data_IF_979627130332
#
_entry.id   IF_979627130332
#
_cell.length_a   1.000
_cell.length_b   1.000
_cell.length_c   1.000
_cell.angle_alpha   90.00
_cell.angle_beta   90.00
_cell.angle_gamma   90.00
#
_symmetry.space_group_name_H-M   'P 1'
#
loop_
_entity.id
_entity.type
_entity.pdbx_description
1 polymer ?
#
# COMPACT_ATOMS: atom_id res chain seq x y z
N UNK A 1 -18.74 32.64 1.08
CA UNK A 1 -18.61 30.51 1.06
C UNK A 1 -17.30 30.36 1.63
N UNK A 2 -16.84 30.17 2.64
CA UNK A 2 -15.55 29.69 2.92
C UNK A 2 -15.66 28.12 3.49
N UNK A 3 -14.94 27.05 2.28
CA UNK A 3 -14.89 25.58 2.29
C UNK A 3 -13.63 25.66 2.65
N UNK A 4 -13.81 25.43 4.34
CA UNK A 4 -13.06 25.29 5.31
C UNK A 4 -12.18 23.68 4.63
N UNK A 5 -10.84 23.40 5.22
CA UNK A 5 -10.31 22.91 4.50
C UNK A 5 -10.61 21.21 5.77
N UNK A 6 -11.08 20.04 4.98
CA UNK A 6 -12.18 18.98 5.20
C UNK A 6 -10.74 18.59 6.23
N UNK A 7 -10.71 18.66 7.53
CA UNK A 7 -10.01 17.92 9.05
C UNK A 7 -10.68 16.55 8.59
N UNK A 8 -9.66 15.69 8.05
CA UNK A 8 -9.71 14.16 7.87
C UNK A 8 -10.18 13.70 10.11
N UNK A 9 -10.23 13.84 10.14
CA UNK A 9 -10.49 13.22 11.67
C UNK A 9 -10.31 11.95 11.09
N UNK A 10 -9.06 11.25 11.93
CA UNK A 10 -8.94 9.66 12.09
C UNK A 10 -9.91 8.95 12.17
N UNK A 11 -10.57 8.22 11.29
CA UNK A 11 -11.27 7.24 11.42
C UNK A 11 -10.90 6.22 12.52
N UNK A 12 -11.63 5.94 13.81
CA UNK A 12 -11.42 4.95 14.84
C UNK A 12 -11.48 3.74 14.09
N UNK A 13 -10.52 2.48 14.11
CA UNK A 13 -10.79 1.46 13.70
C UNK A 13 -9.95 1.58 12.20
N UNK A 14 -9.39 2.05 11.35
CA UNK A 14 -8.94 1.89 10.25
C UNK A 14 -6.90 1.88 9.79
N UNK A 15 -6.31 1.60 8.85
CA UNK A 15 -5.36 1.90 8.94
C UNK A 15 -4.99 3.17 8.14
N UNK A 16 -4.35 4.08 8.31
CA UNK A 16 -4.13 5.45 8.13
C UNK A 16 -2.50 5.49 7.20
N UNK A 17 -2.72 6.31 6.10
CA UNK A 17 -1.47 6.03 5.46
C UNK A 17 -1.21 7.59 5.40
N UNK A 18 0.28 7.96 4.78
CA UNK A 18 0.48 9.27 4.79
C UNK A 18 0.09 9.53 3.56
N UNK A 19 -0.12 10.77 2.42
CA UNK A 19 -0.39 11.08 1.42
C UNK A 19 0.29 10.28 0.64
N UNK A 20 1.98 10.78 1.02
CA UNK A 20 3.47 10.32 0.11
C UNK A 20 3.41 9.07 -0.03
N UNK A 21 2.96 7.73 0.99
CA UNK A 21 3.27 6.73 1.08
C UNK A 21 1.85 5.77 0.67
N UNK A 22 0.66 6.33 0.10
CA UNK A 22 -0.48 6.31 -0.40
C UNK A 22 0.07 6.50 -2.10
N UNK A 23 0.43 7.82 -2.51
CA UNK A 23 0.90 7.85 -4.08
C UNK A 23 2.19 6.74 -4.14
N UNK A 24 2.91 6.70 -3.35
CA UNK A 24 4.20 5.36 -3.72
C UNK A 24 3.72 3.75 -3.58
N UNK A 25 2.51 3.94 -3.11
CA UNK A 25 2.11 2.41 -3.36
C UNK A 25 1.16 2.04 -4.69
N UNK A 26 0.43 3.51 -5.04
CA UNK A 26 -0.30 3.54 -6.24
C UNK A 26 1.12 3.18 -7.81
N UNK A 27 2.03 4.45 -7.19
CA UNK A 27 3.26 4.08 -8.00
C UNK A 27 3.69 2.97 -8.38
N UNK A 28 3.87 1.69 -7.29
CA UNK A 28 4.40 0.55 -7.22
C UNK A 28 3.32 -0.39 -7.89
N UNK A 29 2.25 -0.58 -7.74
CA UNK A 29 0.98 -0.72 -8.01
C UNK A 29 0.98 -1.06 -9.68
N UNK A 30 1.45 0.34 -10.01
CA UNK A 30 1.12 0.85 -11.85
C UNK A 30 2.80 0.22 -12.17
N UNK A 31 3.55 -0.20 -11.82
CA UNK A 31 5.25 -0.72 -12.39
C UNK A 31 4.88 -2.28 -12.09
N UNK A 32 4.09 -2.82 -11.03
CA UNK A 32 3.76 -4.25 -11.43
C UNK A 32 2.62 -4.47 -12.24
N UNK A 33 1.65 -3.55 -12.85
CA UNK A 33 0.98 -4.43 -13.85
C UNK A 33 1.95 -3.77 -15.18
N UNK A 34 2.92 -3.22 -15.32
CA UNK A 34 3.63 -2.54 -16.35
C UNK A 34 4.44 -3.61 -16.91
N UNK A 35 5.30 -4.31 -15.74
CA UNK A 35 5.94 -5.42 -15.48
C UNK A 35 4.76 -6.72 -15.89
N UNK A 36 4.18 -6.80 -15.24
CA UNK A 36 3.23 -8.15 -16.24
C UNK A 36 2.50 -7.93 -17.15
N UNK A 37 2.51 -6.70 -17.70
CA UNK A 37 2.23 -6.82 -19.37
C UNK A 37 3.28 -6.98 -20.19
N UNK A 38 4.63 -6.46 -19.89
CA UNK A 38 5.82 -6.48 -20.51
C UNK A 38 6.28 -8.14 -20.13
N UNK A 39 6.03 -8.89 -19.38
CA UNK A 39 6.29 -10.38 -19.20
C UNK A 39 4.97 -11.20 -20.05
N UNK A 40 3.71 -10.90 -20.22
CA UNK A 40 2.47 -11.59 -19.97
C UNK A 40 3.10 -11.76 -22.36
N UNK A 41 2.67 -13.38 -22.41
CA UNK A 41 3.12 -13.50 -23.68
C UNK A 41 1.63 -12.93 -25.20
N UNK A 42 2.73 -12.65 -25.47
CA UNK A 42 2.24 -12.18 -26.98
C UNK A 42 1.61 -12.57 -28.19
N UNK A 43 2.22 -13.87 -28.11
CA UNK A 43 1.43 -15.04 -28.78
C UNK A 43 1.79 -16.08 -27.87
N UNK A 44 1.00 -17.23 -28.45
CA UNK A 44 0.56 -18.58 -27.89
C UNK A 44 2.16 -19.34 -28.26
N UNK A 45 3.08 -18.81 -29.25
CA UNK A 45 3.93 -20.03 -29.07
C UNK A 45 5.28 -18.84 -27.97
N UNK A 46 4.71 -17.91 -27.29
CA UNK A 46 6.15 -17.25 -26.42
C UNK A 46 5.18 -18.14 -24.95
N UNK A 47 4.83 -19.01 -24.68
CA UNK A 47 4.37 -20.12 -23.74
C UNK A 47 4.87 -21.34 -23.89
N UNK A 48 5.96 -21.49 -25.08
CA UNK A 48 6.20 -23.05 -25.35
C UNK A 48 7.71 -22.59 -25.03
N UNK A 49 7.91 -24.20 -24.06
CA UNK A 49 9.36 -24.48 -23.45
C UNK A 49 10.69 -23.94 -23.87
N UNK A 50 10.98 -23.52 -25.22
CA UNK A 50 11.58 -22.84 -25.95
C UNK A 50 11.67 -21.04 -25.90
N UNK A 51 10.59 -20.63 -25.88
CA UNK A 51 10.65 -19.53 -26.08
C UNK A 51 11.14 -18.61 -24.75
N UNK A 52 12.15 -18.07 -25.37
CA UNK A 52 12.96 -17.02 -24.32
C UNK A 52 11.96 -15.69 -24.19
N UNK A 53 11.84 -15.62 -22.91
CA UNK A 53 11.63 -13.87 -22.36
C UNK A 53 12.38 -13.30 -22.76
N UNK A 54 11.78 -11.87 -23.58
CA UNK A 54 12.66 -10.55 -23.97
C UNK A 54 13.14 -9.92 -23.37
N UNK A 55 13.35 -10.53 -21.64
CA UNK A 55 14.05 -9.95 -20.39
C UNK A 55 14.66 -10.71 -19.55
N UNK A 56 15.75 -10.42 -19.32
CA UNK A 56 16.84 -11.21 -18.54
C UNK A 56 16.32 -11.27 -17.43
N UNK A 57 16.49 -12.72 -16.77
CA UNK A 57 15.55 -13.14 -15.21
C UNK A 57 16.52 -11.84 -14.61
N UNK A 58 17.84 -11.85 -13.73
CA UNK A 58 18.23 -11.14 -13.25
C UNK A 58 17.35 -9.42 -13.33
N UNK A 59 17.12 -8.84 -14.27
CA UNK A 59 16.71 -7.69 -14.68
C UNK A 59 15.32 -7.77 -14.00
N UNK A 60 14.16 -9.17 -14.22
CA UNK A 60 13.49 -9.19 -13.17
C UNK A 60 13.04 -9.04 -11.95
N UNK A 61 14.42 -9.55 -11.57
CA UNK A 61 14.70 -10.11 -9.80
C UNK A 61 15.20 -8.83 -9.40
N UNK A 62 15.69 -7.59 -10.28
CA UNK A 62 16.05 -6.42 -10.05
C UNK A 62 15.01 -5.92 -9.52
N UNK A 63 13.84 -5.47 -11.06
CA UNK A 63 12.68 -4.65 -10.53
C UNK A 63 12.13 -5.41 -9.54
N UNK A 64 11.72 -6.31 -9.05
CA UNK A 64 10.84 -7.11 -8.16
C UNK A 64 11.59 -6.60 -6.55
N UNK A 65 12.97 -6.59 -6.03
CA UNK A 65 13.44 -5.84 -5.15
C UNK A 65 13.53 -4.65 -5.16
N UNK A 66 13.40 -3.95 -5.75
CA UNK A 66 12.68 -2.19 -6.13
C UNK A 66 11.50 -2.00 -5.11
N UNK A 67 10.39 -3.11 -6.07
CA UNK A 67 9.10 -3.00 -5.66
C UNK A 67 8.93 -3.27 -4.21
N UNK A 68 9.78 -4.37 -4.08
CA UNK A 68 9.08 -4.45 -2.44
C UNK A 68 9.80 -3.74 -1.46
N UNK A 69 10.68 -3.20 -2.15
CA UNK A 69 11.64 -2.11 -0.99
C UNK A 69 10.32 -0.86 -0.96
N UNK A 70 10.01 -0.48 -2.33
CA UNK A 70 9.12 0.71 -1.84
C UNK A 70 7.65 0.37 -1.54
N UNK A 71 7.31 -0.93 -1.33
CA UNK A 71 6.13 -1.11 -0.34
C UNK A 71 6.59 -1.34 1.05
N UNK A 72 7.48 -1.92 1.45
CA UNK A 72 7.65 -2.27 2.66
C UNK A 72 8.04 -0.55 3.45
N UNK A 73 8.70 0.21 2.42
CA UNK A 73 8.53 1.78 3.07
C UNK A 73 7.24 2.54 3.70
N UNK A 74 6.14 2.02 2.29
CA UNK A 74 4.87 2.58 2.71
C UNK A 74 4.39 1.97 3.18
N UNK A 75 4.37 0.29 4.13
CA UNK A 75 3.97 -0.34 5.14
C UNK A 75 4.60 0.39 6.41
N UNK A 76 5.41 0.49 6.62
CA UNK A 76 6.42 1.17 7.64
C UNK A 76 5.98 2.77 7.63
N UNK A 77 5.38 3.26 6.64
CA UNK A 77 4.49 4.57 6.86
C UNK A 77 2.76 4.45 7.30
N UNK A 78 2.37 3.28 7.90
CA UNK A 78 1.08 2.67 7.64
C UNK A 78 1.15 2.81 9.33
N UNK A 79 0.11 3.23 9.92
CA UNK A 79 -0.48 3.39 11.53
C UNK A 79 -1.61 2.75 11.45
N UNK A 80 -2.23 2.20 12.74
CA UNK A 80 -3.25 1.74 13.24
C UNK A 80 -3.53 3.04 13.87
N UNK A 81 -5.25 3.61 13.42
CA UNK A 81 -5.54 4.86 14.39
C UNK A 81 -6.66 3.93 14.96
N UNK A 82 -6.16 3.41 16.46
CA UNK A 82 -6.95 2.88 17.39
C UNK A 82 -7.81 4.11 18.36
N UNK A 83 -8.63 4.80 18.16
CA UNK A 83 -9.30 5.31 19.20
C UNK A 83 -10.28 4.81 19.84
N UNK A 84 -10.80 3.92 20.75
CA UNK A 84 -11.57 3.14 21.24
C UNK A 84 -11.81 2.38 22.11
N UNK A 85 -10.34 2.46 23.09
CA UNK A 85 -10.74 1.93 24.92
C UNK A 85 -10.76 3.02 25.49
N UNK A 86 -12.14 2.65 25.91
CA UNK A 86 -13.11 3.43 26.29
C UNK A 86 -12.49 4.18 28.00
N UNK A 87 -12.29 5.10 27.91
CA UNK A 87 -12.26 5.84 29.36
C UNK A 87 -13.58 5.83 30.13
N UNK A 88 -14.07 4.91 30.74
CA UNK A 88 -14.92 4.92 31.62
C UNK A 88 -14.02 5.25 32.65
N UNK A 89 -14.79 6.76 32.81
CA UNK A 89 -14.36 7.40 33.97
C UNK A 89 -14.89 6.90 35.39
N UNK A 90 -14.16 6.66 36.43
CA UNK A 90 -14.90 5.82 37.69
C UNK A 90 -16.19 6.78 38.45
N UNK A 91 -17.12 5.93 38.32
CA UNK A 91 -18.56 7.00 38.93
C UNK A 91 -17.96 7.18 39.99
N UNK A 92 -18.36 8.83 40.73
CA UNK A 92 -18.20 9.36 41.96
C UNK A 92 -19.17 8.72 43.07
N UNK A 93 -18.19 7.81 44.03
CA UNK A 93 -18.94 7.43 44.62
C UNK A 93 -20.25 8.32 45.44
N UNK A 94 -21.43 8.55 45.85
CA UNK A 94 -21.77 9.15 46.93
C UNK A 94 -21.53 9.01 48.03
N UNK A 95 -21.20 9.87 48.81
CA UNK A 95 -20.58 9.80 50.59
C UNK A 95 -21.95 9.56 51.00
N UNK A 96 -22.00 8.64 52.22
CA UNK A 96 -22.67 8.99 53.22
C UNK A 96 -23.96 10.21 53.92
#
# INVERSE_FOLDING_TARGET
MSKGPGSFAPTPGCYQLSEDAHLALEQTRDRLRLLACLAAPRSPQDDLPVAELPLKPAALAHCFMELAGQLDHSLRQTHWSGAGRTAEAPHAEPSL
#
